data_IF_041447618239
#
_entry.id   IF_041447618239
#
_cell.length_a   1.000
_cell.length_b   1.000
_cell.length_c   1.000
_cell.angle_alpha   90.00
_cell.angle_beta   90.00
_cell.angle_gamma   90.00
#
_symmetry.space_group_name_H-M   'P 1'
#
loop_
_entity.id
_entity.type
_entity.pdbx_description
1 polymer ?
#
# COMPACT_ATOMS: atom_id res chain seq x y z
N UNK A 1 57.31 17.25 -29.07
CA UNK A 1 56.74 17.49 -28.51
C UNK A 1 55.20 17.56 -28.34
N UNK A 2 54.33 17.48 -29.05
CA UNK A 2 52.84 18.36 -29.61
C UNK A 2 52.07 16.82 -28.94
N UNK A 3 52.02 15.47 -29.21
CA UNK A 3 51.71 14.30 -29.22
C UNK A 3 51.13 13.95 -27.72
N UNK A 4 51.98 14.58 -26.68
CA UNK A 4 51.66 14.92 -25.27
C UNK A 4 50.80 15.49 -24.92
N UNK A 5 50.62 16.77 -25.44
CA UNK A 5 50.27 17.93 -25.09
C UNK A 5 48.21 17.58 -25.51
N UNK A 6 48.09 16.79 -26.65
CA UNK A 6 47.22 16.47 -26.93
C UNK A 6 46.33 15.03 -26.27
N UNK A 7 47.57 14.12 -26.04
CA UNK A 7 46.63 13.01 -25.04
C UNK A 7 45.95 13.65 -23.31
N UNK A 8 46.69 14.94 -23.05
CA UNK A 8 46.56 16.02 -21.78
C UNK A 8 45.65 16.42 -21.77
N UNK A 9 44.89 16.70 -23.43
CA UNK A 9 43.84 18.23 -23.56
C UNK A 9 42.16 16.39 -23.78
N UNK A 10 42.84 15.47 -24.08
CA UNK A 10 41.44 14.51 -23.96
C UNK A 10 41.56 13.96 -22.97
N UNK A 11 42.50 13.77 -21.96
CA UNK A 11 42.21 13.55 -20.53
C UNK A 11 41.49 14.32 -19.50
N UNK A 12 41.43 15.45 -20.06
CA UNK A 12 40.61 16.58 -19.70
C UNK A 12 39.29 16.71 -19.74
N UNK A 13 38.93 16.26 -20.99
CA UNK A 13 37.21 16.42 -21.67
C UNK A 13 36.39 15.15 -21.10
N UNK A 14 37.42 13.95 -20.80
CA UNK A 14 36.75 12.89 -19.98
C UNK A 14 36.22 12.89 -18.78
N UNK A 15 37.37 14.01 -18.04
CA UNK A 15 37.00 13.77 -16.73
C UNK A 15 35.74 15.00 -16.57
N UNK A 16 35.82 15.88 -17.63
CA UNK A 16 34.76 17.30 -17.03
C UNK A 16 33.88 16.60 -18.23
N UNK A 17 33.54 15.46 -18.78
CA UNK A 17 32.09 15.05 -19.71
C UNK A 17 31.85 13.99 -18.20
N UNK A 18 32.28 13.33 -17.21
CA UNK A 18 32.29 12.57 -16.33
C UNK A 18 31.63 13.29 -14.97
N UNK A 19 32.05 14.17 -14.85
CA UNK A 19 31.45 14.96 -13.61
C UNK A 19 30.55 15.90 -14.08
N UNK A 20 29.75 15.91 -15.04
CA UNK A 20 28.49 16.35 -15.74
C UNK A 20 27.27 15.51 -15.60
N UNK A 21 27.72 14.38 -15.91
CA UNK A 21 26.86 12.87 -15.77
C UNK A 21 26.21 12.81 -14.32
N UNK A 22 27.69 12.73 -13.53
CA UNK A 22 26.99 12.39 -11.88
C UNK A 22 26.67 13.72 -11.56
N UNK A 23 26.44 14.66 -11.58
CA UNK A 23 25.60 15.92 -11.30
C UNK A 23 23.97 15.87 -11.59
N UNK A 24 23.42 15.33 -12.79
CA UNK A 24 22.43 15.18 -13.17
C UNK A 24 21.95 13.73 -12.39
N UNK A 25 22.37 12.63 -11.89
CA UNK A 25 21.97 11.71 -11.60
C UNK A 25 21.74 11.98 -9.84
N UNK A 26 22.29 12.94 -9.38
CA UNK A 26 21.85 12.80 -8.12
C UNK A 26 21.16 14.21 -7.47
N UNK A 27 20.40 14.68 -8.68
CA UNK A 27 19.16 15.73 -8.04
C UNK A 27 17.65 15.02 -7.96
N UNK A 28 17.51 13.85 -7.43
CA UNK A 28 16.46 13.33 -7.25
C UNK A 28 16.31 13.27 -5.34
N UNK A 29 15.77 14.47 -5.04
CA UNK A 29 15.06 14.18 -3.75
C UNK A 29 14.51 13.36 -3.78
N UNK A 30 14.86 12.79 -2.62
CA UNK A 30 13.39 11.55 -1.90
C UNK A 30 12.46 12.52 -1.62
N UNK A 31 11.70 11.97 -2.20
CA UNK A 31 10.02 12.58 -2.41
C UNK A 31 9.70 11.92 -0.54
N UNK A 32 9.81 12.56 0.48
CA UNK A 32 9.29 12.59 1.55
C UNK A 32 7.88 11.85 1.29
N UNK A 33 7.71 10.69 1.49
CA UNK A 33 6.62 9.77 1.83
C UNK A 33 5.55 10.66 2.31
N UNK A 34 4.61 11.55 1.91
CA UNK A 34 3.60 11.84 2.08
C UNK A 34 3.00 10.94 3.84
N UNK A 35 2.92 10.89 5.43
CA UNK A 35 2.62 10.42 6.01
C UNK A 35 1.17 9.95 5.31
N UNK A 36 0.17 8.95 5.34
CA UNK A 36 -0.87 9.01 4.92
C UNK A 36 -1.67 10.14 5.64
N UNK A 37 -1.97 10.95 4.86
CA UNK A 37 -3.18 11.49 5.49
C UNK A 37 -4.32 11.35 5.83
N UNK A 38 -4.72 11.36 7.90
CA UNK A 38 -6.06 10.16 7.88
C UNK A 38 -6.87 11.27 6.95
N UNK A 39 -7.58 10.19 6.05
CA UNK A 39 -8.74 10.15 5.35
C UNK A 39 -10.00 10.71 6.59
N UNK A 40 -10.18 11.95 5.98
CA UNK A 40 -11.66 12.20 6.81
C UNK A 40 -12.75 11.73 6.33
N UNK A 41 -13.72 10.74 7.27
CA UNK A 41 -14.41 10.04 6.94
C UNK A 41 -15.59 10.67 7.43
N UNK A 42 -16.54 10.91 6.58
CA UNK A 42 -17.92 11.89 6.82
C UNK A 42 -17.80 10.83 8.54
N UNK A 43 -18.40 12.00 9.25
CA UNK A 43 -18.47 11.74 10.93
C UNK A 43 -20.55 10.57 10.45
N UNK A 44 -20.31 9.58 11.10
CA UNK A 44 -21.58 8.57 11.34
C UNK A 44 -21.89 9.62 12.38
N UNK A 45 -23.17 9.90 11.98
CA UNK A 45 -24.37 10.53 12.57
C UNK A 45 -25.14 9.69 13.95
N UNK A 46 -25.85 8.58 13.40
CA UNK A 46 -26.04 7.81 14.34
C UNK A 46 -26.23 6.47 14.28
N UNK A 47 -26.14 5.16 14.07
CA UNK A 47 -26.73 4.18 13.88
C UNK A 47 -27.70 3.46 15.47
N UNK A 48 -28.73 2.74 15.33
CA UNK A 48 -29.41 2.04 16.70
C UNK A 48 -28.16 1.11 16.79
N UNK A 49 -27.79 0.81 18.06
CA UNK A 49 -26.73 -0.30 17.89
C UNK A 49 -27.35 -1.60 18.33
N UNK A 50 -27.59 -2.19 17.29
CA UNK A 50 -27.77 -3.93 17.49
C UNK A 50 -27.53 -4.22 18.83
N UNK A 51 -28.66 -5.31 19.22
CA UNK A 51 -28.46 -6.12 20.28
C UNK A 51 -27.56 -7.32 20.03
N UNK A 52 -26.46 -7.25 20.43
CA UNK A 52 -25.44 -8.33 20.39
C UNK A 52 -25.81 -9.68 21.16
N UNK A 53 -25.81 -10.77 20.95
CA UNK A 53 -26.18 -11.99 21.33
C UNK A 53 -25.29 -12.53 21.75
N UNK A 54 -24.28 -12.74 22.71
CA UNK A 54 -23.57 -13.95 22.80
C UNK A 54 -23.91 -15.43 23.44
N UNK A 55 -23.67 -16.44 23.14
CA UNK A 55 -23.56 -17.40 24.13
C UNK A 55 -22.31 -18.30 24.27
N UNK A 56 -21.89 -18.34 25.34
CA UNK A 56 -20.88 -19.02 25.99
C UNK A 56 -20.87 -20.95 25.95
N UNK A 57 -20.02 -21.29 25.07
CA UNK A 57 -19.54 -22.91 25.37
C UNK A 57 -19.83 -23.37 26.36
N UNK A 58 -19.23 -22.60 27.77
CA UNK A 58 -19.92 -23.28 28.74
C UNK A 58 -21.78 -22.95 29.27
N UNK A 59 -22.24 -22.01 28.78
CA UNK A 59 -23.80 -21.99 29.00
C UNK A 59 -24.81 -23.34 28.43
N UNK A 60 -23.83 -23.59 27.50
CA UNK A 60 -24.51 -25.06 27.02
C UNK A 60 -25.01 -26.31 27.47
N UNK A 61 -25.97 -26.95 27.50
CA UNK A 61 -25.89 -28.05 28.19
C UNK A 61 -25.59 -29.37 27.72
N UNK A 62 -25.00 -30.36 28.29
CA UNK A 62 -23.97 -31.39 27.74
C UNK A 62 -24.82 -32.02 26.77
N UNK A 63 -24.56 -32.40 25.72
CA UNK A 63 -22.97 -32.28 25.06
C UNK A 63 -22.65 -31.09 24.32
N UNK A 64 -23.57 -30.19 24.48
CA UNK A 64 -23.05 -28.87 22.96
C UNK A 64 -22.24 -28.05 23.87
N UNK A 65 -21.86 -28.17 25.09
CA UNK A 65 -20.61 -27.53 26.02
C UNK A 65 -19.31 -28.29 25.41
N UNK A 66 -19.08 -27.91 23.90
CA UNK A 66 -17.99 -28.06 23.60
C UNK A 66 -16.97 -27.16 22.69
N UNK A 67 -15.46 -27.18 22.73
CA UNK A 67 -14.98 -26.53 22.66
C UNK A 67 -15.04 -26.01 20.96
N UNK A 68 -15.33 -24.75 20.23
CA UNK A 68 -15.89 -24.68 18.92
C UNK A 68 -14.89 -24.73 18.33
N UNK A 69 -14.66 -25.69 16.95
CA UNK A 69 -13.47 -25.69 16.27
C UNK A 69 -13.38 -24.18 15.36
N UNK A 70 -12.26 -23.90 15.56
CA UNK A 70 -11.67 -22.60 15.36
C UNK A 70 -10.58 -22.84 13.99
N UNK A 71 -10.87 -21.73 13.07
CA UNK A 71 -10.04 -22.03 11.83
C UNK A 71 -9.81 -20.48 11.95
N UNK A 72 -8.22 -20.04 11.91
CA UNK A 72 -8.27 -18.51 11.84
C UNK A 72 -8.73 -18.35 10.30
N UNK A 73 -9.60 -16.76 10.22
CA UNK A 73 -9.73 -16.00 9.08
C UNK A 73 -8.28 -16.00 8.15
N UNK A 74 -8.41 -15.71 7.00
CA UNK A 74 -7.44 -15.77 5.78
C UNK A 74 -7.83 -14.27 5.16
N UNK A 75 -7.17 -13.09 5.36
CA UNK A 75 -7.12 -12.14 4.72
C UNK A 75 -7.06 -12.57 3.08
N UNK A 76 -7.80 -11.89 2.38
CA UNK A 76 -7.70 -12.31 0.88
C UNK A 76 -7.35 -10.38 0.56
N UNK A 77 -6.19 -9.87 0.22
CA UNK A 77 -5.74 -8.59 -0.47
C UNK A 77 -6.22 -8.71 -2.03
N UNK A 78 -7.01 -7.73 -2.00
CA UNK A 78 -7.33 -7.16 -3.12
C UNK A 78 -6.53 -6.65 -4.26
N UNK A 79 -6.41 -7.28 -5.41
CA UNK A 79 -5.41 -7.09 -6.19
C UNK A 79 -5.84 -5.77 -7.03
N UNK A 80 -4.66 -4.84 -7.42
CA UNK A 80 -4.38 -3.99 -8.16
C UNK A 80 -5.30 -3.49 -9.03
N UNK A 81 -6.06 -4.28 -10.07
CA UNK A 81 -6.71 -4.13 -10.98
C UNK A 81 -7.73 -5.09 -11.12
N UNK A 82 -8.25 -5.42 -9.82
CA UNK A 82 -10.02 -6.25 -9.54
C UNK A 82 -10.87 -5.05 -10.40
N UNK A 83 -11.77 -5.78 -11.27
CA UNK A 83 -12.82 -5.17 -11.88
C UNK A 83 -13.90 -5.88 -11.71
N UNK A 84 -15.06 -5.22 -11.37
CA UNK A 84 -16.13 -6.12 -10.74
C UNK A 84 -17.34 -5.38 -12.18
N UNK A 85 -17.81 -6.43 -12.94
CA UNK A 85 -18.32 -6.07 -14.15
C UNK A 85 -20.31 -6.02 -13.48
N UNK A 86 -20.38 -4.81 -13.98
CA UNK A 86 -22.08 -4.95 -13.38
C UNK A 86 -22.87 -4.69 -15.24
N UNK A 87 -24.36 -5.07 -14.88
CA UNK A 87 -25.59 -4.80 -15.50
C UNK A 87 -25.77 -3.53 -15.62
N UNK A 88 -26.17 -3.12 -16.51
CA UNK A 88 -27.04 -1.73 -16.35
C UNK A 88 -28.18 -1.99 -15.66
N UNK A 89 -27.93 -1.08 -15.07
CA UNK A 89 -29.27 -0.86 -13.68
C UNK A 89 -29.12 -1.12 -12.23
N UNK A 90 -27.97 -1.96 -11.93
CA UNK A 90 -27.37 -2.44 -10.56
C UNK A 90 -26.66 -1.56 -10.02
N UNK A 91 -26.31 -1.48 -8.55
CA UNK A 91 -25.53 -0.66 -7.70
C UNK A 91 -25.04 -2.10 -6.50
N UNK A 92 -23.65 -1.54 -6.27
CA UNK A 92 -22.92 -2.49 -5.74
C UNK A 92 -22.78 -1.01 -4.16
N UNK A 93 -23.17 -2.33 -3.21
CA UNK A 93 -23.10 -0.77 -1.92
C UNK A 93 -21.52 -1.66 -1.29
N UNK A 94 -20.43 -1.19 -0.86
CA UNK A 94 -19.47 -1.50 -0.23
C UNK A 94 -19.47 -0.91 1.10
N UNK A 95 -19.64 -2.39 1.88
CA UNK A 95 -19.42 -1.96 3.56
C UNK A 95 -18.08 -2.62 4.27
N UNK A 96 -17.22 -1.95 4.59
CA UNK A 96 -15.76 -1.81 4.96
C UNK A 96 -15.62 -1.51 6.38
#
# INVERSE_FOLDING_TARGET
MIISKIKFLFAILIITSITVLVTVCQNRQPVNADKPQPKVLPKVESFDKAQTFQIKPQELPAPFATESARRNSKVVEQTANATLKLPKGFRINVYA
#
